data_IF_475315575383
#
_entry.id   IF_475315575383
#
_cell.length_a   1.000
_cell.length_b   1.000
_cell.length_c   1.000
_cell.angle_alpha   90.00
_cell.angle_beta   90.00
_cell.angle_gamma   90.00
#
_symmetry.space_group_name_H-M   'P 1'
#
loop_
_entity.id
_entity.type
_entity.pdbx_description
1 polymer ?
#
# COMPACT_ATOMS: atom_id res chain seq x y z
N UNK A 1 -4.86 -15.80 5.73
CA UNK A 1 -4.36 -15.58 3.61
C UNK A 1 -4.19 -14.54 3.25
N UNK A 2 -3.30 -13.57 2.68
CA UNK A 2 -3.16 -12.17 2.06
C UNK A 2 -3.05 -11.97 0.14
N UNK A 3 -4.12 -11.26 -0.28
CA UNK A 3 -4.38 -10.85 -1.24
C UNK A 3 -4.65 -9.46 -1.70
N UNK A 4 -3.28 -9.60 -2.96
CA UNK A 4 -3.41 -7.66 -2.72
C UNK A 4 -4.85 -7.66 -3.99
N UNK A 5 -5.69 -8.26 -4.44
CA UNK A 5 -6.85 -8.22 -5.50
C UNK A 5 -7.61 -7.21 -4.48
N UNK A 6 -8.64 -6.58 -5.82
CA UNK A 6 -9.68 -6.09 -5.09
C UNK A 6 -10.99 -6.83 -5.53
N UNK A 7 -10.66 -7.39 -6.52
CA UNK A 7 -11.88 -8.76 -6.71
C UNK A 7 -10.85 -9.87 -6.95
N UNK A 8 -11.74 -10.65 -5.72
CA UNK A 8 -11.34 -12.03 -5.09
C UNK A 8 -10.69 -13.06 -6.91
N UNK A 9 -9.73 -13.56 -6.34
CA UNK A 9 -9.33 -14.94 -7.61
C UNK A 9 -10.18 -15.77 -7.15
N UNK A 10 -11.03 -16.86 -8.05
CA UNK A 10 -11.94 -17.98 -7.90
C UNK A 10 -10.71 -19.09 -6.91
N UNK A 11 -9.28 -18.73 -7.38
CA UNK A 11 -8.65 -19.86 -6.64
C UNK A 11 -7.98 -19.66 -5.25
N UNK A 12 -7.66 -18.28 -5.08
CA UNK A 12 -7.73 -17.64 -3.50
C UNK A 12 -9.25 -18.01 -2.63
N UNK A 13 -9.99 -18.14 -3.61
CA UNK A 13 -11.60 -18.59 -2.81
C UNK A 13 -11.64 -20.07 -2.38
N UNK A 14 -11.40 -20.78 -3.65
CA UNK A 14 -11.57 -22.28 -3.59
C UNK A 14 -10.62 -23.13 -2.21
N UNK A 15 -9.19 -22.43 -2.50
CA UNK A 15 -8.20 -22.95 -1.52
C UNK A 15 -8.84 -22.60 -0.14
N UNK A 16 -9.60 -20.98 0.17
CA UNK A 16 -10.28 -20.95 1.17
C UNK A 16 -11.16 -21.60 2.09
N UNK A 17 -11.84 -22.13 0.60
CA UNK A 17 -12.99 -22.96 1.08
C UNK A 17 -12.71 -24.84 1.33
N UNK A 18 -11.70 -24.92 0.55
CA UNK A 18 -11.25 -26.35 1.38
C UNK A 18 -10.47 -26.69 2.17
N UNK A 19 -9.78 -25.29 2.65
CA UNK A 19 -9.36 -25.17 4.27
C UNK A 19 -10.26 -24.86 5.32
N UNK A 20 -11.31 -24.22 5.17
CA UNK A 20 -12.69 -24.29 5.81
C UNK A 20 -13.42 -25.90 5.77
N UNK A 21 -13.27 -26.37 4.82
CA UNK A 21 -14.14 -27.68 4.72
C UNK A 21 -13.52 -28.61 5.47
N UNK A 22 -11.85 -28.49 5.83
CA UNK A 22 -11.02 -29.56 6.93
C UNK A 22 -10.86 -28.94 8.47
N UNK A 23 -11.84 -27.31 8.49
CA UNK A 23 -12.02 -27.38 9.97
C UNK A 23 -11.30 -26.21 10.23
N UNK A 24 -10.45 -25.87 9.26
CA UNK A 24 -9.86 -24.45 9.86
C UNK A 24 -10.37 -22.56 9.83
N UNK A 25 -9.84 -22.31 10.80
CA UNK A 25 -10.82 -20.46 10.42
C UNK A 25 -9.71 -20.09 9.47
N UNK A 26 -10.85 -19.44 8.61
CA UNK A 26 -9.92 -18.49 7.45
C UNK A 26 -10.26 -17.11 7.24
N UNK A 27 -9.32 -16.10 8.05
CA UNK A 27 -9.59 -15.12 7.50
C UNK A 27 -8.47 -14.39 6.62
N UNK A 28 -9.32 -13.79 5.32
CA UNK A 28 -8.59 -13.36 4.39
C UNK A 28 -7.96 -12.28 4.05
N UNK A 29 -7.43 -11.01 3.67
CA UNK A 29 -7.41 -9.60 3.72
C UNK A 29 -6.90 -9.19 2.46
N UNK A 30 -7.66 -8.31 1.90
CA UNK A 30 -7.20 -8.05 0.52
C UNK A 30 -8.09 -6.44 0.27
N UNK A 31 -7.88 -5.81 -0.64
CA UNK A 31 -7.65 -4.48 -0.83
C UNK A 31 -9.37 -4.35 -1.29
N UNK A 32 -9.88 -3.06 -0.73
CA UNK A 32 -11.52 -2.60 -0.65
C UNK A 32 -11.14 -1.73 -2.09
N UNK A 33 -12.59 -1.54 -2.57
CA UNK A 33 -12.69 -0.98 -3.70
C UNK A 33 -13.11 0.92 -3.26
N UNK A 34 -12.78 1.08 -1.87
CA UNK A 34 -13.32 1.95 -1.04
C UNK A 34 -12.30 2.77 -0.13
N UNK A 35 -12.84 4.10 0.55
CA UNK A 35 -11.46 4.58 1.12
C UNK A 35 -11.53 3.77 2.15
N UNK A 36 -12.31 3.11 2.83
CA UNK A 36 -12.66 3.04 4.44
C UNK A 36 -12.44 1.36 4.55
N UNK A 37 -11.95 0.87 5.22
CA UNK A 37 -11.71 -0.85 5.61
C UNK A 37 -13.40 -1.16 5.68
N UNK A 38 -13.49 -2.52 5.55
CA UNK A 38 -14.23 -3.36 5.80
C UNK A 38 -14.70 -4.65 5.87
N UNK A 39 -15.50 -5.48 7.18
CA UNK A 39 -14.77 -6.98 7.27
C UNK A 39 -16.30 -7.46 7.43
N UNK A 40 -16.47 -8.57 6.85
CA UNK A 40 -17.51 -9.04 6.20
C UNK A 40 -17.39 -10.53 6.00
N UNK A 41 -18.36 -11.30 6.49
CA UNK A 41 -18.56 -12.93 6.16
C UNK A 41 -18.46 -13.14 4.63
N UNK A 42 -18.03 -13.92 4.49
CA UNK A 42 -18.74 -14.23 2.90
C UNK A 42 -19.47 -15.32 3.57
N UNK A 43 -20.13 -16.13 1.98
CA UNK A 43 -21.01 -16.74 1.93
C UNK A 43 -20.16 -18.30 2.01
N UNK A 44 -19.29 -18.63 1.75
CA UNK A 44 -18.12 -19.73 2.15
C UNK A 44 -17.80 -19.89 3.52
N UNK A 45 -18.14 -19.06 4.35
CA UNK A 45 -17.57 -18.98 6.02
C UNK A 45 -16.33 -18.32 5.92
N UNK A 46 -15.76 -16.87 5.00
CA UNK A 46 -14.40 -16.82 4.81
C UNK A 46 -14.54 -15.64 5.39
N UNK A 47 -13.51 -15.20 6.78
CA UNK A 47 -13.88 -13.92 7.57
C UNK A 47 -12.84 -13.10 6.14
N UNK A 48 -13.39 -12.08 5.84
CA UNK A 48 -13.14 -10.99 4.47
C UNK A 48 -12.62 -9.73 5.32
N UNK A 49 -11.77 -9.64 5.83
CA UNK A 49 -10.70 -7.76 5.72
C UNK A 49 -10.23 -7.28 4.34
N UNK A 50 -11.23 -6.62 3.85
CA UNK A 50 -10.83 -5.51 3.14
C UNK A 50 -10.31 -3.64 3.93
N UNK A 51 -8.91 -4.10 3.37
CA UNK A 51 -8.41 -3.07 3.47
C UNK A 51 -8.47 -1.83 2.60
N UNK A 52 -8.64 -0.53 3.03
CA UNK A 52 -9.40 0.63 2.53
C UNK A 52 -8.21 1.60 1.51
N UNK A 53 -8.31 1.98 0.53
CA UNK A 53 -7.55 2.64 -0.27
C UNK A 53 -6.92 3.87 0.66
N UNK A 54 -7.37 4.19 1.62
CA UNK A 54 -7.29 5.54 2.12
C UNK A 54 -6.14 4.88 3.05
N UNK A 55 -6.00 3.75 3.55
CA UNK A 55 -4.66 3.08 4.37
C UNK A 55 -3.59 2.60 3.69
N UNK A 56 -3.42 2.47 2.02
CA UNK A 56 -2.76 2.01 1.29
C UNK A 56 -1.81 3.61 0.88
N UNK A 57 -0.16 4.11 2.16
CA UNK A 57 0.50 4.71 1.61
C UNK A 57 1.68 4.34 1.51
N UNK A 58 2.33 4.91 0.04
CA UNK A 58 3.24 5.17 -0.35
C UNK A 58 4.52 5.15 0.85
N UNK A 59 5.37 3.46 1.30
CA UNK A 59 6.23 3.51 1.97
C UNK A 59 7.82 3.52 1.85
N UNK A 60 7.84 3.64 0.22
CA UNK A 60 9.40 3.95 -0.68
C UNK A 60 9.86 5.43 -0.09
N UNK A 61 10.94 4.59 0.50
CA UNK A 61 11.89 6.17 0.51
C UNK A 61 12.20 7.33 -0.38
N UNK A 62 11.60 7.02 -1.64
CA UNK A 62 12.14 7.44 -2.98
C UNK A 62 10.93 8.95 -2.75
N UNK A 63 9.53 7.88 -2.88
CA UNK A 63 8.61 8.60 -2.45
C UNK A 63 8.59 9.59 -1.74
N UNK A 64 8.60 9.30 -0.42
CA UNK A 64 9.00 9.36 0.91
C UNK A 64 9.81 10.85 0.20
N UNK A 65 10.58 11.01 0.63
CA UNK A 65 11.46 12.30 0.40
C UNK A 65 11.04 12.86 -1.18
N UNK A 66 10.20 12.47 -1.88
CA UNK A 66 9.84 13.37 -2.73
C UNK A 66 9.05 14.50 -2.54
N UNK A 67 7.79 13.57 -1.25
CA UNK A 67 6.85 14.18 -0.91
C UNK A 67 7.11 15.30 0.15
N UNK A 68 8.13 15.14 1.09
CA UNK A 68 8.76 16.32 1.77
C UNK A 68 9.44 17.21 0.96
N UNK A 69 10.31 17.12 -0.12
CA UNK A 69 10.68 18.13 -0.88
C UNK A 69 9.36 19.22 -1.46
N UNK A 70 8.56 18.13 -1.69
CA UNK A 70 7.31 18.96 -2.54
C UNK A 70 6.24 19.94 -1.59
N UNK A 71 6.21 18.87 -0.13
CA UNK A 71 6.03 19.90 0.96
C UNK A 71 6.62 21.24 1.60
N UNK A 72 7.80 20.86 1.50
CA UNK A 72 8.81 22.45 1.74
C UNK A 72 8.97 23.70 1.19
N UNK A 73 8.53 23.04 -0.75
CA UNK A 73 8.64 23.54 -1.44
C UNK A 73 7.16 24.81 -1.65
N UNK A 74 5.94 23.91 -1.25
CA UNK A 74 4.68 24.19 -0.88
C UNK A 74 4.54 25.43 0.39
N UNK A 75 5.35 24.73 1.52
CA UNK A 75 5.28 25.79 2.36
C UNK A 75 6.30 27.05 2.56
N UNK A 76 7.01 27.07 1.68
CA UNK A 76 7.77 28.66 1.47
C UNK A 76 7.29 28.96 0.63
N UNK A 77 6.72 28.39 -0.30
CA UNK A 77 5.18 29.72 -0.93
C UNK A 77 4.29 30.05 -0.46
N UNK A 78 3.91 29.28 0.99
CA UNK A 78 2.64 29.79 0.97
C UNK A 78 3.09 31.24 2.17
N UNK A 79 4.55 30.49 2.78
CA UNK A 79 5.39 31.99 3.40
C UNK A 79 5.15 33.59 2.82
N UNK A 80 5.63 32.91 1.68
CA UNK A 80 6.09 34.47 0.57
C UNK A 80 5.17 34.42 0.38
N UNK A 81 4.08 33.71 0.00
CA UNK A 81 2.79 34.85 -0.48
C UNK A 81 1.76 35.17 0.65
N UNK A 82 1.73 34.57 1.77
CA UNK A 82 1.27 35.46 2.79
C UNK A 82 2.21 36.93 3.18
N UNK A 83 3.55 36.92 2.98
CA UNK A 83 3.93 38.61 3.20
C UNK A 83 3.75 39.49 1.63
N UNK A 84 3.39 39.25 0.36
CA UNK A 84 3.22 39.72 -0.60
C UNK A 84 2.37 39.71 -1.67
N UNK A 85 0.73 39.34 -0.95
CA UNK A 85 -0.20 39.04 -1.69
C UNK A 85 -0.62 39.07 -3.21
N UNK A 86 -0.31 40.61 -3.78
CA UNK A 86 -0.19 40.89 -4.65
C UNK A 86 0.56 40.07 -5.39
N UNK A 87 1.76 39.58 -5.42
CA UNK A 87 2.42 39.09 -6.47
C UNK A 87 2.33 37.45 -6.79
N UNK A 88 1.03 36.54 -5.63
CA UNK A 88 0.66 35.26 -6.11
C UNK A 88 0.83 34.50 -7.48
N UNK A 89 0.55 35.24 -8.74
CA UNK A 89 0.96 34.54 -9.94
C UNK A 89 1.86 33.91 -10.45
N UNK A 90 3.06 34.87 -9.60
CA UNK A 90 4.75 34.65 -9.93
C UNK A 90 4.98 33.72 -9.08
N UNK A 91 4.50 33.77 -7.72
CA UNK A 91 4.83 32.29 -6.59
C UNK A 91 4.19 31.01 -7.14
N UNK A 92 2.78 31.14 -7.75
CA UNK A 92 2.71 30.02 -8.53
C UNK A 92 3.12 29.57 -10.08
N UNK A 93 3.96 30.07 -10.70
CA UNK A 93 4.57 30.17 -11.60
C UNK A 93 5.76 29.39 -11.20
N UNK A 94 6.52 29.87 -10.23
CA UNK A 94 7.86 29.70 -9.60
C UNK A 94 7.37 27.75 -9.27
N UNK A 95 6.16 27.95 -8.26
CA UNK A 95 6.05 26.37 -7.90
C UNK A 95 5.86 25.39 -8.80
N UNK A 96 5.35 25.69 -10.01
CA UNK A 96 4.93 25.14 -10.98
C UNK A 96 5.99 24.14 -12.07
N UNK A 97 7.35 25.20 -11.91
CA UNK A 97 8.79 24.72 -12.85
C UNK A 97 9.24 23.63 -11.42
N UNK A 98 9.24 24.82 -10.43
CA UNK A 98 9.83 23.44 -9.38
C UNK A 98 9.19 22.45 -8.91
N UNK A 99 8.03 22.59 -8.54
CA UNK A 99 7.52 21.05 -9.08
C UNK A 99 7.39 20.07 -10.26
N UNK A 100 7.52 20.12 -10.94
CA UNK A 100 8.01 19.59 -12.15
C UNK A 100 9.50 19.42 -12.04
N UNK A 101 10.37 20.10 -11.54
CA UNK A 101 11.53 19.71 -11.81
C UNK A 101 11.67 18.67 -9.99
N UNK A 102 11.30 18.41 -9.19
CA UNK A 102 11.02 17.52 -8.43
C UNK A 102 10.82 16.17 -8.96
N UNK A 103 9.96 16.64 -9.35
CA UNK A 103 9.00 15.15 -10.12
C UNK A 103 9.92 13.99 -11.30
N UNK A 104 10.64 14.93 -11.77
CA UNK A 104 12.04 14.81 -12.40
C UNK A 104 13.17 13.81 -11.79
N UNK A 105 13.10 14.69 -11.11
CA UNK A 105 14.07 14.09 -9.62
C UNK A 105 13.86 12.69 -9.27
N UNK A 106 12.53 12.96 -9.00
CA UNK A 106 12.11 11.64 -8.18
C UNK A 106 11.97 10.52 -9.72
N UNK A 107 11.28 10.64 -10.75
CA UNK A 107 11.59 9.71 -11.52
C UNK A 107 13.15 9.15 -11.72
N UNK A 108 14.17 9.93 -11.80
CA UNK A 108 15.87 9.39 -12.25
C UNK A 108 16.06 8.88 -10.31
N UNK A 109 15.76 9.28 -9.07
CA UNK A 109 15.77 8.12 -8.15
C UNK A 109 15.28 6.88 -8.51
N UNK A 110 13.97 6.71 -8.94
CA UNK A 110 13.42 5.65 -8.93
C UNK A 110 14.27 4.98 -9.77
N UNK A 111 14.36 5.50 -11.11
CA UNK A 111 15.07 4.75 -12.14
C UNK A 111 16.85 4.25 -11.23
N UNK A 112 17.28 5.19 -10.90
CA UNK A 112 18.06 4.58 -10.18
C UNK A 112 18.59 3.55 -9.24
N UNK A 113 17.25 3.62 -8.67
CA UNK A 113 17.23 2.76 -7.09
C UNK A 113 16.74 1.34 -7.56
N UNK A 114 15.34 1.10 -8.40
CA UNK A 114 14.84 -0.28 -9.05
C UNK A 114 15.65 -0.25 -10.72
N UNK A 115 16.63 0.12 -10.88
CA UNK A 115 17.01 -0.18 -12.55
C UNK A 115 15.88 -0.52 -13.43
N UNK A 116 14.39 0.03 -13.72
CA UNK A 116 13.21 -0.18 -13.89
C UNK A 116 12.95 1.31 -14.52
N UNK A 117 12.63 0.77 -16.14
CA UNK A 117 12.03 2.03 -16.81
C UNK A 117 10.41 1.95 -16.81
N UNK A 118 9.71 0.71 -16.47
CA UNK A 118 8.78 -0.09 -16.41
C UNK A 118 8.19 -0.18 -15.02
N UNK A 119 8.21 0.66 -14.03
CA UNK A 119 7.76 0.35 -12.85
C UNK A 119 6.52 1.04 -12.86
N UNK A 120 5.46 0.62 -12.44
CA UNK A 120 3.97 1.24 -13.19
C UNK A 120 3.67 1.72 -11.27
N UNK A 121 4.07 1.09 -10.22
CA UNK A 121 3.94 1.64 -8.87
C UNK A 121 5.03 1.02 -8.43
N UNK A 122 5.84 1.24 -7.24
CA UNK A 122 6.56 0.49 -6.09
C UNK A 122 5.31 0.42 -5.55
N UNK A 123 4.79 -0.65 -5.23
CA UNK A 123 3.21 -1.23 -4.63
C UNK A 123 3.52 -1.09 -3.09
N UNK A 124 3.32 -0.25 -2.32
CA UNK A 124 3.80 0.40 -0.76
C UNK A 124 2.40 -0.55 -0.13
N UNK A 125 1.97 -1.44 -0.11
CA UNK A 125 0.58 -2.31 0.06
C UNK A 125 1.15 -2.62 2.04
N UNK A 126 2.23 -3.01 2.09
CA UNK A 126 2.72 -3.29 3.28
C UNK A 126 2.41 -3.00 5.00
N UNK A 127 2.64 -1.60 4.72
CA UNK A 127 1.83 -1.57 6.34
C UNK A 127 0.64 -1.65 6.15
N UNK A 128 -0.66 -1.40 5.31
CA UNK A 128 -1.81 -1.40 5.55
C UNK A 128 -2.13 -3.00 5.30
N UNK A 129 -1.68 -3.76 4.77
CA UNK A 129 -1.62 -5.29 5.31
C UNK A 129 -1.29 -5.78 6.41
N UNK A 130 -0.37 -4.71 7.38
CA UNK A 130 -0.08 -5.47 8.38
C UNK A 130 -0.55 -4.72 9.67
N UNK A 131 -0.93 -3.56 9.26
CA UNK A 131 -1.73 -3.14 10.30
C UNK A 131 -3.35 -3.83 10.62
N UNK A 132 -3.64 -3.86 9.32
CA UNK A 132 -4.59 -5.04 9.37
C UNK A 132 -5.12 -6.20 9.65
N UNK A 133 -3.74 -7.11 9.84
CA UNK A 133 -3.78 -8.59 10.12
C UNK A 133 -2.62 -8.41 11.15
N UNK A 134 -1.73 -7.60 11.53
CA UNK A 134 -1.00 -8.01 12.42
C UNK A 134 -1.10 -8.05 13.74
N UNK A 135 -2.39 -7.91 13.90
CA UNK A 135 -2.96 -8.70 15.53
C UNK A 135 -3.85 -9.75 15.70
N UNK A 136 -4.06 -10.44 14.68
CA UNK A 136 -5.11 -11.48 14.30
C UNK A 136 -4.35 -12.47 14.78
N UNK A 137 -5.12 -13.66 16.02
CA UNK A 137 -4.57 -14.77 16.20
C UNK A 137 -4.39 -15.67 14.60
N UNK A 138 -3.34 -16.12 14.34
CA UNK A 138 -2.74 -16.95 13.38
C UNK A 138 -1.53 -17.67 13.67
N UNK A 139 -1.82 -18.80 13.04
CA UNK A 139 -0.84 -20.42 12.81
C UNK A 139 -0.05 -20.49 12.20
N UNK A 140 -0.75 -19.75 11.03
CA UNK A 140 0.28 -20.15 9.20
C UNK A 140 -0.44 -18.66 8.56
N UNK A 141 0.34 -18.50 8.21
CA UNK A 141 0.19 -17.23 6.85
C UNK A 141 0.58 -17.47 5.79
N UNK A 142 -0.88 -17.28 4.65
CA UNK A 142 -0.09 -17.74 3.60
C UNK A 142 -0.69 -16.76 2.44
N UNK A 143 0.34 -16.07 1.55
CA UNK A 143 0.27 -15.37 0.70
C UNK A 143 0.31 -15.87 -0.79
N UNK A 144 -0.40 -14.57 -2.23
CA UNK A 144 -0.59 -15.35 -2.97
C UNK A 144 -0.44 -14.52 -3.99
N UNK A 145 0.07 -13.09 -3.83
CA UNK A 145 0.75 -12.02 -4.67
C UNK A 145 1.89 -11.92 -4.34
N UNK A 146 3.16 -11.46 -4.66
CA UNK A 146 4.14 -10.70 -4.76
C UNK A 146 4.05 -9.72 -4.26
N UNK A 147 3.12 -8.47 -4.36
CA UNK A 147 3.04 -7.28 -3.45
C UNK A 147 2.66 -7.47 -2.53
N UNK A 148 1.97 -8.58 -1.66
CA UNK A 148 1.75 -8.73 -0.45
C UNK A 148 3.02 -9.74 0.38
N UNK A 149 3.98 -10.53 -0.31
CA UNK A 149 5.00 -11.05 -0.16
C UNK A 149 5.80 -10.41 1.49
N UNK A 150 5.88 -9.10 1.44
CA UNK A 150 6.37 -8.73 2.57
C UNK A 150 5.76 -8.38 3.52
N UNK A 151 4.53 -7.97 3.42
CA UNK A 151 3.67 -7.81 4.46
C UNK A 151 3.61 -9.07 5.17
N UNK A 152 3.25 -10.06 4.49
CA UNK A 152 3.28 -11.84 4.57
C UNK A 152 4.31 -11.90 5.34
N UNK A 153 5.71 -11.86 5.40
CA UNK A 153 6.93 -12.26 5.84
C UNK A 153 7.09 -11.34 7.56
N UNK A 154 6.45 -9.92 7.31
CA UNK A 154 6.60 -9.12 8.70
C UNK A 154 5.61 -9.91 9.34
N UNK A 155 3.98 -10.34 9.19
CA UNK A 155 2.96 -11.02 9.87
C UNK A 155 3.78 -12.31 10.52
N UNK A 156 4.38 -13.27 9.37
CA UNK A 156 4.49 -14.39 9.92
C UNK A 156 5.96 -14.17 11.09
N UNK A 157 6.61 -13.11 10.91
CA UNK A 157 7.79 -13.10 11.68
C UNK A 157 7.49 -12.78 13.06
N UNK A 158 6.38 -11.93 13.15
CA UNK A 158 5.55 -10.93 14.29
C UNK A 158 5.09 -12.30 15.00
N UNK A 159 4.43 -13.43 14.64
CA UNK A 159 3.64 -14.04 15.17
C UNK A 159 4.60 -15.51 15.89
N UNK A 160 5.42 -15.61 14.94
CA UNK A 160 6.53 -16.65 14.82
C UNK A 160 6.22 -18.11 14.49
N UNK A 161 5.33 -17.90 13.09
CA UNK A 161 4.54 -18.69 12.53
C UNK A 161 5.07 -19.02 11.31
N UNK A 162 4.79 -20.13 10.74
CA UNK A 162 5.09 -20.65 9.32
C UNK A 162 4.63 -19.57 8.06
N UNK A 163 5.24 -19.46 7.11
CA UNK A 163 5.21 -18.80 5.71
C UNK A 163 4.77 -19.43 4.41
N UNK A 164 3.55 -19.85 4.13
CA UNK A 164 3.29 -20.43 2.98
C UNK A 164 2.83 -18.68 1.94
N UNK A 165 3.57 -19.39 0.35
CA UNK A 165 3.54 -18.40 -0.41
C UNK A 165 3.23 -19.84 -1.93
N UNK A 166 2.28 -18.61 -2.07
CA UNK A 166 1.59 -19.76 -3.39
C UNK A 166 1.77 -18.79 -4.68
N UNK A 167 2.66 -19.07 -5.50
CA UNK A 167 3.42 -18.42 -6.94
C UNK A 167 1.91 -18.61 -8.05
#
# INVERSE_FOLDING_TARGET
MLCHDQKLDRRVVAQATSLIAHGYQVTLVALSFDANEKREMTLEGIDLIRVGLASVMPEDPVYKRYMDRQHRLNNMLNRLDGKCPKKGYIFQAGFRILSKFNAKLYLAELLLKYRSRNMGDPLPFTSAFVSAAGDLPVDIVQVHDLPTLEAGVKIARQHGVPLAYDA
#
